data_IF_526586332433
#
_entry.id   IF_526586332433
#
_cell.length_a   1.000
_cell.length_b   1.000
_cell.length_c   1.000
_cell.angle_alpha   90.00
_cell.angle_beta   90.00
_cell.angle_gamma   90.00
#
_symmetry.space_group_name_H-M   'P 1'
#
loop_
_entity.id
_entity.type
_entity.pdbx_description
1 polymer ?
#
# COMPACT_ATOMS: atom_id res chain seq x y z
N UNK A 1 10.79 14.42 -9.89
CA UNK A 1 11.32 13.47 -11.06
C UNK A 1 12.08 14.83 -11.88
N UNK A 2 13.63 14.72 -11.66
CA UNK A 2 14.32 15.08 -11.90
C UNK A 2 14.74 14.97 -13.17
N UNK A 3 14.86 16.29 -14.38
CA UNK A 3 15.50 15.66 -15.25
C UNK A 3 17.04 16.02 -15.24
N UNK A 4 17.58 15.12 -15.49
CA UNK A 4 19.43 15.38 -15.42
C UNK A 4 19.58 15.27 -17.50
N UNK A 5 19.94 16.07 -17.00
CA UNK A 5 20.70 17.10 -18.62
C UNK A 5 22.07 16.68 -19.03
N UNK A 6 22.90 15.74 -19.50
CA UNK A 6 24.56 16.06 -19.61
C UNK A 6 24.71 16.90 -20.65
N UNK A 7 25.25 17.63 -20.31
CA UNK A 7 26.17 19.05 -21.15
C UNK A 7 27.76 18.50 -21.47
N UNK A 8 28.22 18.68 -22.97
CA UNK A 8 29.19 18.45 -23.07
C UNK A 8 29.79 19.97 -23.56
N UNK A 9 30.76 20.10 -23.75
CA UNK A 9 31.83 20.95 -23.84
C UNK A 9 31.49 22.53 -23.45
N UNK A 10 31.79 22.40 -21.96
CA UNK A 10 31.33 23.89 -21.68
C UNK A 10 32.52 24.83 -21.96
N UNK A 11 32.13 26.07 -22.59
CA UNK A 11 33.51 27.23 -22.61
C UNK A 11 33.95 27.62 -21.64
N UNK A 12 35.19 26.99 -21.26
CA UNK A 12 36.04 27.83 -20.44
C UNK A 12 36.75 29.19 -20.47
N UNK A 13 35.82 29.89 -19.46
CA UNK A 13 36.50 31.24 -19.40
C UNK A 13 37.40 31.02 -18.62
N UNK A 14 38.55 32.38 -18.78
CA UNK A 14 39.60 32.60 -18.36
C UNK A 14 39.41 33.67 -16.91
N UNK A 15 39.36 32.67 -15.37
CA UNK A 15 39.28 33.13 -14.60
C UNK A 15 37.55 33.12 -13.18
N UNK A 16 37.10 31.93 -14.09
CA UNK A 16 35.59 31.42 -13.59
C UNK A 16 35.72 29.98 -13.31
N UNK A 17 35.50 29.33 -12.24
CA UNK A 17 35.30 27.94 -12.34
C UNK A 17 34.01 27.78 -13.26
N UNK A 18 34.31 26.17 -14.13
CA UNK A 18 33.21 25.85 -15.27
C UNK A 18 31.96 26.17 -14.52
N UNK A 19 31.81 25.63 -13.02
CA UNK A 19 30.77 25.49 -12.23
C UNK A 19 29.80 26.60 -12.15
N UNK A 20 30.72 28.19 -12.07
CA UNK A 20 30.03 29.70 -12.33
C UNK A 20 29.89 29.66 -13.62
N UNK A 21 30.66 29.57 -14.45
CA UNK A 21 29.84 29.54 -15.79
C UNK A 21 28.32 29.20 -15.93
N UNK A 22 28.36 27.98 -15.88
CA UNK A 22 27.05 26.89 -15.68
C UNK A 22 26.03 27.73 -15.05
N UNK A 23 26.26 27.92 -13.66
CA UNK A 23 25.41 28.84 -13.23
C UNK A 23 25.34 30.11 -13.96
N UNK A 24 26.18 30.84 -13.88
CA UNK A 24 25.22 31.85 -14.62
C UNK A 24 24.81 31.81 -15.97
N UNK A 25 25.29 30.76 -16.56
CA UNK A 25 25.09 30.72 -17.98
C UNK A 25 22.84 30.09 -17.93
N UNK A 26 23.04 29.05 -17.04
CA UNK A 26 21.42 28.58 -17.01
C UNK A 26 20.69 29.60 -16.08
N UNK A 27 20.89 30.55 -15.29
CA UNK A 27 20.70 31.65 -14.54
C UNK A 27 19.75 32.47 -15.32
N UNK A 28 20.56 32.84 -16.87
CA UNK A 28 20.80 34.00 -17.54
C UNK A 28 19.47 33.36 -18.33
N UNK A 29 19.35 32.53 -19.05
CA UNK A 29 18.58 31.68 -20.22
C UNK A 29 17.61 31.27 -20.13
N UNK A 30 17.82 30.54 -18.30
CA UNK A 30 16.70 29.66 -17.74
C UNK A 30 16.40 29.63 -16.66
N UNK A 31 15.72 31.26 -16.43
CA UNK A 31 16.03 31.60 -14.63
C UNK A 31 14.49 30.85 -13.96
N UNK A 32 13.20 30.48 -14.60
CA UNK A 32 12.31 30.16 -13.82
C UNK A 32 12.71 28.37 -14.24
N UNK A 33 13.88 27.91 -14.62
CA UNK A 33 14.08 26.24 -14.81
C UNK A 33 14.95 25.88 -14.38
N UNK A 34 15.89 26.58 -14.09
CA UNK A 34 17.27 26.77 -13.17
C UNK A 34 17.26 26.46 -11.62
N UNK A 35 17.23 25.18 -11.37
CA UNK A 35 16.49 24.74 -9.85
C UNK A 35 17.77 24.97 -8.96
N UNK A 36 19.46 24.95 -9.90
CA UNK A 36 19.89 24.10 -8.84
C UNK A 36 20.76 25.65 -7.67
N UNK A 37 20.45 26.46 -8.16
CA UNK A 37 20.79 27.77 -6.81
C UNK A 37 19.67 27.54 -5.70
N UNK A 38 18.56 27.08 -6.40
CA UNK A 38 17.70 27.01 -5.45
C UNK A 38 17.38 25.75 -4.08
N UNK A 39 18.32 24.97 -5.21
CA UNK A 39 18.26 23.61 -4.52
C UNK A 39 19.34 24.00 -3.16
N UNK A 40 20.52 24.71 -3.42
CA UNK A 40 21.42 25.23 -2.91
C UNK A 40 21.25 26.00 -1.72
N UNK A 41 20.24 26.87 -1.73
CA UNK A 41 19.31 27.58 -0.63
C UNK A 41 18.72 27.29 0.21
N UNK A 42 17.95 25.90 -0.73
CA UNK A 42 16.85 25.23 0.87
C UNK A 42 17.69 24.44 1.35
N UNK A 43 19.03 23.94 0.62
CA UNK A 43 19.50 22.65 1.52
C UNK A 43 20.49 23.88 2.70
N UNK A 44 20.76 25.16 2.50
CA UNK A 44 21.38 25.81 3.79
C UNK A 44 20.31 26.68 4.93
N UNK A 45 18.65 26.40 3.69
CA UNK A 45 18.32 26.76 5.31
C UNK A 45 18.13 26.05 5.85
N UNK A 46 17.52 24.16 5.23
CA UNK A 46 17.39 22.97 6.17
C UNK A 46 18.71 22.94 7.34
N UNK A 47 20.10 22.77 6.45
CA UNK A 47 20.67 22.88 7.63
C UNK A 47 21.08 24.14 8.36
N UNK A 48 20.50 25.52 8.64
CA UNK A 48 20.72 26.48 9.72
C UNK A 48 19.32 26.48 10.88
N UNK A 49 17.86 25.31 10.21
CA UNK A 49 16.81 25.43 10.80
C UNK A 49 17.15 24.40 11.91
N UNK A 50 17.03 24.44 13.14
CA UNK A 50 17.34 23.30 14.24
C UNK A 50 15.87 21.96 14.03
N UNK A 51 14.59 22.77 13.84
CA UNK A 51 13.63 21.97 13.44
C UNK A 51 13.64 20.93 12.35
N UNK A 52 14.22 21.79 11.63
CA UNK A 52 14.01 20.80 10.36
C UNK A 52 14.96 18.92 10.40
N UNK A 53 16.14 19.24 11.58
CA UNK A 53 16.55 17.70 12.05
C UNK A 53 16.02 17.29 12.52
N UNK A 54 15.96 16.30 11.79
CA UNK A 54 15.22 14.56 12.37
C UNK A 54 16.07 14.32 13.05
N UNK A 55 15.50 13.12 14.36
CA UNK A 55 16.08 12.15 15.15
C UNK A 55 16.10 11.40 15.05
N UNK A 56 16.76 10.98 13.19
CA UNK A 56 17.06 9.69 12.97
C UNK A 56 18.54 10.06 11.90
N UNK A 57 19.37 8.62 12.49
CA UNK A 57 20.78 8.74 11.19
C UNK A 57 20.93 7.04 11.13
N UNK A 58 21.72 7.49 9.92
CA UNK A 58 22.85 6.32 9.43
C UNK A 58 23.60 6.30 9.77
N UNK A 59 24.13 4.80 10.49
CA UNK A 59 25.49 4.37 10.78
C UNK A 59 26.26 3.72 9.99
N UNK A 60 27.64 3.82 9.79
CA UNK A 60 28.39 2.91 9.51
C UNK A 60 29.49 2.31 10.40
N UNK A 61 29.27 0.80 9.92
CA UNK A 61 30.58 -0.08 11.13
C UNK A 61 31.86 -0.33 9.98
N UNK A 62 33.16 -0.42 10.52
CA UNK A 62 34.50 -1.08 9.88
C UNK A 62 33.88 -2.41 9.54
N UNK A 63 32.88 -2.98 10.26
CA UNK A 63 32.45 -4.72 9.95
C UNK A 63 31.33 -5.12 10.42
N UNK A 64 30.88 -5.93 9.53
CA UNK A 64 29.80 -6.57 9.15
C UNK A 64 29.41 -7.13 10.67
N UNK A 65 30.09 -7.96 11.13
CA UNK A 65 29.82 -8.52 12.40
C UNK A 65 29.31 -7.38 13.61
N UNK A 66 30.09 -5.89 13.78
CA UNK A 66 29.60 -5.40 14.68
C UNK A 66 28.64 -3.96 14.47
N UNK A 67 27.97 -4.21 12.79
CA UNK A 67 26.74 -3.61 12.68
C UNK A 67 25.63 -5.00 13.00
N UNK A 68 25.81 -6.15 12.60
CA UNK A 68 24.82 -7.07 13.20
C UNK A 68 24.43 -7.22 14.62
N UNK A 69 25.48 -7.01 15.62
CA UNK A 69 25.51 -6.93 17.25
C UNK A 69 24.93 -5.51 17.45
N UNK A 70 25.18 -4.35 16.60
CA UNK A 70 24.24 -3.11 17.08
C UNK A 70 23.15 -3.42 16.79
N UNK A 71 22.70 -4.01 15.59
CA UNK A 71 21.31 -3.76 15.50
C UNK A 71 20.16 -4.93 15.68
N UNK A 72 20.57 -5.89 16.63
CA UNK A 72 20.27 -6.64 17.84
C UNK A 72 20.24 -6.23 19.15
N UNK A 73 20.92 -5.56 19.63
CA UNK A 73 21.87 -5.38 21.07
C UNK A 73 20.38 -3.87 21.13
N UNK A 74 19.51 -4.29 22.63
CA UNK A 74 19.62 -3.13 23.50
C UNK A 74 20.18 -2.08 23.77
N UNK A 75 20.47 -1.05 23.21
CA UNK A 75 21.35 0.43 23.68
C UNK A 75 21.39 1.15 25.15
N UNK A 76 20.10 1.09 25.19
CA UNK A 76 19.75 1.77 26.32
C UNK A 76 19.37 1.15 27.28
N UNK A 77 18.69 1.87 28.76
CA UNK A 77 17.76 1.03 29.95
C UNK A 77 16.09 1.79 29.01
N UNK A 78 15.91 2.60 28.45
CA UNK A 78 14.74 2.75 27.99
C UNK A 78 14.63 2.51 26.59
N UNK A 79 13.88 1.08 26.86
CA UNK A 79 13.45 0.77 25.14
C UNK A 79 13.12 1.33 24.06
N UNK A 80 12.05 2.48 24.17
CA UNK A 80 11.97 3.48 22.89
C UNK A 80 13.37 4.49 22.46
N UNK A 81 14.18 3.97 23.16
CA UNK A 81 15.50 5.42 22.78
C UNK A 81 16.17 4.74 22.43
N UNK A 82 17.04 5.17 21.00
CA UNK A 82 18.12 4.69 20.37
C UNK A 82 17.92 3.03 20.08
N UNK A 83 16.59 2.88 19.45
CA UNK A 83 16.35 2.20 18.64
C UNK A 83 16.88 1.64 16.96
N UNK A 84 17.91 0.45 17.74
CA UNK A 84 18.77 -0.19 15.76
C UNK A 84 17.78 -0.90 15.23
N UNK A 85 18.16 -0.85 14.11
CA UNK A 85 17.09 -1.66 12.71
C UNK A 85 17.97 -1.71 12.03
N UNK A 86 17.82 -2.92 11.02
CA UNK A 86 18.63 -3.17 10.26
C UNK A 86 18.27 -1.85 9.17
N UNK A 87 19.39 -1.19 8.50
CA UNK A 87 19.34 0.05 7.65
C UNK A 87 18.65 -0.58 5.98
N UNK A 88 17.37 -0.11 5.07
CA UNK A 88 17.53 -1.16 4.00
C UNK A 88 18.44 -0.17 3.05
N UNK A 89 18.12 -0.99 2.03
CA UNK A 89 19.01 -0.38 1.08
C UNK A 89 18.43 1.49 0.31
N UNK A 90 19.35 2.04 0.11
CA UNK A 90 19.17 3.35 -0.17
C UNK A 90 17.77 3.85 -1.17
N UNK A 91 17.92 2.61 -2.38
CA UNK A 91 16.75 3.12 -3.05
C UNK A 91 15.14 2.53 -2.31
N UNK A 92 15.32 1.47 -1.47
CA UNK A 92 13.93 1.06 -0.96
C UNK A 92 13.52 2.39 0.63
N UNK A 93 14.45 2.85 0.78
CA UNK A 93 14.01 3.96 1.78
C UNK A 93 13.21 4.89 1.46
N UNK A 94 12.20 4.92 2.14
CA UNK A 94 11.18 5.54 2.31
C UNK A 94 10.81 6.96 2.92
N UNK A 95 11.72 7.71 2.58
CA UNK A 95 12.15 9.01 3.33
C UNK A 95 11.09 9.95 3.91
N UNK A 96 9.67 9.18 3.47
CA UNK A 96 8.49 10.64 4.25
C UNK A 96 8.29 9.81 5.12
N UNK A 97 8.46 8.60 5.79
CA UNK A 97 8.56 8.14 6.93
C UNK A 97 9.34 8.43 7.94
N UNK A 98 10.40 8.97 7.51
CA UNK A 98 11.31 8.71 8.68
C UNK A 98 11.23 9.75 9.54
N UNK A 99 10.44 10.60 9.58
CA UNK A 99 10.26 12.01 10.57
C UNK A 99 9.28 11.48 11.24
N UNK A 100 8.55 10.43 11.10
CA UNK A 100 7.21 10.10 12.13
C UNK A 100 7.74 9.83 13.39
N UNK A 101 7.93 10.33 14.97
CA UNK A 101 7.88 9.92 16.39
C UNK A 101 7.43 8.55 16.63
N UNK A 102 8.11 7.94 17.45
CA UNK A 102 7.57 6.37 18.20
C UNK A 102 6.16 6.02 18.50
N UNK A 103 5.30 7.47 19.00
CA UNK A 103 4.14 7.11 20.24
C UNK A 103 3.17 7.30 18.19
N UNK A 104 3.75 8.20 17.71
CA UNK A 104 2.79 8.42 16.14
C UNK A 104 2.31 7.36 15.89
N UNK A 105 3.57 6.61 15.12
CA UNK A 105 3.65 5.58 14.76
C UNK A 105 2.46 4.28 15.24
N UNK A 106 2.53 3.92 16.39
CA UNK A 106 1.99 3.36 17.00
C UNK A 106 0.00 3.70 16.96
N UNK A 107 -0.09 4.72 17.44
CA UNK A 107 -1.10 5.46 17.38
C UNK A 107 -2.09 4.99 15.72
N UNK A 108 -1.07 5.63 14.47
CA UNK A 108 -1.20 5.30 13.24
C UNK A 108 -1.48 4.07 12.88
N UNK A 109 -0.69 3.16 13.19
CA UNK A 109 -0.87 1.36 13.48
C UNK A 109 -2.28 0.98 13.74
N UNK A 110 -2.54 1.77 15.07
CA UNK A 110 -3.94 1.34 15.78
C UNK A 110 -5.49 1.79 14.40
N UNK A 111 -4.74 3.11 14.26
CA UNK A 111 -6.17 3.65 13.87
C UNK A 111 -6.09 2.92 11.94
N UNK A 112 -5.07 2.66 11.38
CA UNK A 112 -4.97 1.54 10.25
C UNK A 112 -5.90 0.78 10.05
N UNK A 113 -5.39 -0.46 11.38
CA UNK A 113 -5.77 -1.56 12.01
C UNK A 113 -7.19 -1.81 11.53
N UNK A 114 -7.64 -0.94 12.83
CA UNK A 114 -9.31 -0.24 12.70
C UNK A 114 -9.93 -0.03 11.31
N UNK A 115 -9.59 0.48 10.68
CA UNK A 115 -9.94 1.09 9.22
C UNK A 115 -9.85 -0.12 8.44
N UNK A 116 -8.96 -1.16 8.58
CA UNK A 116 -9.00 -2.24 8.10
C UNK A 116 -9.93 -3.28 8.20
N UNK A 117 -9.60 -3.32 9.62
CA UNK A 117 -10.96 -4.19 9.92
C UNK A 117 -12.64 -3.80 9.67
N UNK A 118 -12.72 -2.27 9.24
CA UNK A 118 -14.04 -1.67 9.35
C UNK A 118 -14.04 -2.05 7.95
N UNK A 119 -13.42 -1.95 6.89
CA UNK A 119 -13.02 -2.52 5.61
C UNK A 119 -13.34 -3.96 5.09
N UNK A 120 -12.86 -4.77 5.96
CA UNK A 120 -13.95 -5.89 6.11
C UNK A 120 -14.94 -6.62 5.84
N UNK A 121 -15.62 -5.76 6.91
CA UNK A 121 -16.98 -5.64 7.15
C UNK A 121 -17.32 -5.10 5.88
N UNK A 122 -17.33 -3.90 5.57
CA UNK A 122 -18.46 -3.22 4.88
C UNK A 122 -17.81 -4.20 3.14
N UNK A 123 -16.82 -4.82 2.89
CA UNK A 123 -16.67 -5.32 1.70
C UNK A 123 -17.43 -6.61 1.65
N UNK A 124 -17.80 -7.12 3.21
CA UNK A 124 -18.99 -8.68 2.85
C UNK A 124 -20.25 -8.05 2.28
N UNK A 125 -20.60 -7.02 2.29
CA UNK A 125 -21.55 -6.49 1.85
C UNK A 125 -22.04 -6.56 0.26
N UNK A 126 -20.93 -6.04 -0.40
CA UNK A 126 -20.64 -6.22 -1.93
C UNK A 126 -20.62 -8.37 -2.66
N UNK A 127 -19.75 -8.68 -1.91
CA UNK A 127 -19.50 -9.95 -1.95
C UNK A 127 -20.69 -10.90 -1.27
N UNK A 128 -21.75 -10.66 -0.17
CA UNK A 128 -22.67 -11.27 -0.61
C UNK A 128 -23.61 -11.26 -1.65
N UNK A 129 -23.88 -10.27 -2.00
CA UNK A 129 -24.44 -9.43 -2.88
C UNK A 129 -24.14 -10.69 -4.91
N UNK A 130 -22.77 -10.08 -4.84
CA UNK A 130 -22.36 -11.01 -6.00
C UNK A 130 -22.38 -12.48 -6.01
N UNK A 131 -22.17 -13.14 -4.13
CA UNK A 131 -22.45 -14.17 -4.24
C UNK A 131 -23.98 -14.97 -4.51
N UNK A 132 -24.85 -14.19 -4.16
CA UNK A 132 -26.29 -14.33 -4.74
C UNK A 132 -27.18 -14.20 -5.54
N UNK A 133 -26.42 -13.05 -6.70
CA UNK A 133 -26.23 -13.16 -8.23
C UNK A 133 -25.71 -14.58 -8.66
N UNK A 134 -25.09 -14.82 -8.19
CA UNK A 134 -24.36 -16.71 -8.88
C UNK A 134 -25.47 -17.98 -8.22
N UNK A 135 -26.40 -18.07 -7.33
CA UNK A 135 -27.46 -18.63 -7.17
C UNK A 135 -28.39 -18.42 -7.55
N UNK A 136 -28.70 -18.31 -8.96
CA UNK A 136 -29.80 -18.04 -9.85
C UNK A 136 -31.26 -18.80 -9.53
N UNK A 137 -31.65 -19.85 -8.75
CA UNK A 137 -32.81 -20.78 -8.06
C UNK A 137 -33.33 -19.98 -7.17
N UNK A 138 -32.32 -19.12 -5.94
CA UNK A 138 -32.51 -18.29 -5.16
C UNK A 138 -33.01 -16.84 -5.81
N UNK A 139 -32.63 -16.66 -6.72
CA UNK A 139 -33.66 -15.30 -7.68
C UNK A 139 -34.07 -15.19 -7.92
N UNK A 140 -34.46 -16.27 -8.65
CA UNK A 140 -35.89 -16.09 -9.39
C UNK A 140 -37.20 -16.29 -8.44
N UNK A 141 -36.64 -16.89 -7.27
CA UNK A 141 -37.84 -16.83 -5.98
C UNK A 141 -38.30 -15.54 -5.64
N UNK A 142 -36.54 -14.69 -5.49
CA UNK A 142 -37.06 -13.23 -4.82
C UNK A 142 -37.23 -11.48 -5.52
N UNK A 143 -37.58 -12.26 -7.25
CA UNK A 143 -36.84 -11.32 -8.26
C UNK A 143 -37.86 -11.96 -9.20
N UNK A 144 -39.29 -12.10 -9.61
CA UNK A 144 -40.00 -12.49 -10.08
C UNK A 144 -39.96 -12.13 -11.94
N UNK A 145 -39.53 -10.82 -12.16
CA UNK A 145 -39.21 -9.76 -12.88
C UNK A 145 -38.41 -10.10 -13.89
N UNK A 146 -37.23 -10.71 -13.09
CA UNK A 146 -36.12 -11.81 -13.98
C UNK A 146 -36.52 -12.69 -14.72
N UNK A 147 -37.61 -13.19 -14.62
CA UNK A 147 -37.97 -14.36 -15.62
C UNK A 147 -37.92 -14.56 -17.10
N UNK A 148 -38.28 -13.86 -17.51
CA UNK A 148 -38.17 -14.04 -19.39
C UNK A 148 -36.90 -13.77 -19.76
N UNK A 149 -36.13 -12.62 -19.04
CA UNK A 149 -34.61 -13.08 -19.18
C UNK A 149 -33.96 -14.20 -18.85
N UNK A 150 -34.23 -14.90 -17.52
CA UNK A 150 -33.59 -16.40 -17.61
C UNK A 150 -34.05 -17.21 -18.05
N UNK A 151 -34.63 -17.34 -19.02
CA UNK A 151 -35.85 -18.66 -19.67
C UNK A 151 -34.81 -18.93 -20.89
N UNK A 152 -33.59 -17.95 -21.09
CA UNK A 152 -32.75 -18.30 -22.21
C UNK A 152 -31.54 -18.71 -21.41
N UNK A 153 -31.51 -20.09 -21.62
CA UNK A 153 -30.41 -21.48 -21.76
C UNK A 153 -28.97 -21.10 -21.23
N UNK A 154 -28.36 -20.32 -22.78
CA UNK A 154 -27.54 -19.55 -22.81
C UNK A 154 -27.12 -18.31 -21.36
N UNK A 155 -28.21 -17.47 -21.63
CA UNK A 155 -27.96 -16.51 -20.46
C UNK A 155 -28.21 -16.73 -19.20
N UNK A 156 -28.46 -18.06 -18.93
CA UNK A 156 -28.86 -18.65 -17.81
C UNK A 156 -27.29 -19.12 -17.47
N UNK A 157 -26.56 -19.85 -18.49
CA UNK A 157 -25.00 -20.53 -18.01
C UNK A 157 -23.79 -19.36 -17.66
N UNK A 158 -24.03 -18.41 -18.92
CA UNK A 158 -23.32 -16.99 -19.27
C UNK A 158 -22.90 -16.29 -17.68
N UNK A 159 -24.77 -15.62 -16.99
CA UNK A 159 -24.81 -15.35 -15.50
C UNK A 159 -24.32 -15.91 -14.56
N UNK A 160 -24.59 -17.43 -14.91
CA UNK A 160 -24.13 -18.31 -13.51
C UNK A 160 -22.54 -18.57 -13.36
N UNK A 161 -21.70 -18.52 -14.52
CA UNK A 161 -20.51 -19.11 -14.50
C UNK A 161 -19.61 -17.67 -14.55
N UNK A 162 -20.29 -16.50 -14.92
CA UNK A 162 -19.02 -16.01 -15.93
C UNK A 162 -19.50 -14.34 -15.14
N UNK A 163 -20.40 -14.10 -14.90
CA UNK A 163 -21.00 -12.68 -14.26
C UNK A 163 -20.18 -12.46 -12.98
N UNK A 164 -20.65 -13.47 -11.72
CA UNK A 164 -19.85 -13.04 -10.40
C UNK A 164 -18.53 -13.40 -10.51
N UNK A 165 -17.72 -14.07 -11.15
CA UNK A 165 -16.48 -14.54 -11.12
C UNK A 165 -15.55 -12.59 -11.40
N UNK A 166 -16.43 -12.41 -12.54
CA UNK A 166 -15.95 -10.78 -13.10
C UNK A 166 -16.38 -9.84 -12.47
N UNK A 167 -17.63 -9.66 -11.94
CA UNK A 167 -17.88 -8.63 -10.85
C UNK A 167 -17.45 -8.67 -9.40
N UNK A 168 -16.72 -9.90 -9.20
CA UNK A 168 -15.70 -9.69 -8.49
C UNK A 168 -14.08 -9.30 -8.62
N UNK A 169 -14.10 -9.74 -9.49
CA UNK A 169 -12.47 -9.42 -9.71
C UNK A 169 -11.98 -8.17 -10.07
N UNK A 170 -13.30 -7.32 -10.95
CA UNK A 170 -13.32 -5.59 -10.85
C UNK A 170 -13.64 -5.47 -9.14
N UNK A 171 -14.33 -5.80 -8.45
CA UNK A 171 -13.88 -5.32 -7.11
C UNK A 171 -12.58 -5.15 -6.52
N UNK A 172 -11.86 -6.62 -6.99
CA UNK A 172 -11.11 -6.98 -6.14
C UNK A 172 -9.91 -6.16 -6.58
N UNK A 173 -9.84 -5.68 -7.62
CA UNK A 173 -8.78 -4.81 -8.45
C UNK A 173 -8.53 -3.83 -7.91
N UNK A 174 -9.64 -2.55 -7.28
CA UNK A 174 -9.40 -1.68 -6.37
C UNK A 174 -8.71 -1.76 -5.28
N UNK A 175 -8.85 -2.68 -4.65
CA UNK A 175 -8.07 -3.12 -2.97
C UNK A 175 -7.28 -3.30 -2.41
N UNK A 176 -6.26 -3.86 -3.33
CA UNK A 176 -4.81 -3.87 -3.49
C UNK A 176 -4.46 -2.30 -3.45
N UNK A 177 -5.07 -1.40 -4.47
CA UNK A 177 -4.69 -0.26 -4.24
C UNK A 177 -4.69 0.89 -2.99
N UNK A 178 -5.82 0.11 -2.67
CA UNK A 178 -6.73 1.47 -0.98
C UNK A 178 -5.83 1.01 -0.11
N UNK A 179 -5.05 -0.72 -0.03
CA UNK A 179 -4.28 -1.33 1.29
C UNK A 179 -3.12 -0.72 0.83
N UNK A 180 -2.55 -0.04 0.41
CA UNK A 180 -1.10 -0.17 -0.29
C UNK A 180 -1.01 1.53 0.35
N UNK A 181 -2.00 2.40 0.18
CA UNK A 181 -2.26 3.88 0.05
C UNK A 181 -2.49 3.20 2.03
N UNK A 182 -3.35 2.80 2.23
CA UNK A 182 -3.31 2.69 3.95
C UNK A 182 -2.07 2.18 4.69
N UNK A 183 -1.39 1.36 3.72
CA UNK A 183 -0.33 1.01 5.02
C UNK A 183 1.35 2.27 4.35
N UNK A 184 1.44 3.11 3.27
CA UNK A 184 1.88 4.45 3.05
C UNK A 184 1.68 4.98 4.47
N UNK A 185 0.49 5.08 5.29
CA UNK A 185 0.09 5.91 6.03
C UNK A 185 0.41 5.27 7.50
N UNK A 186 0.52 3.92 7.42
CA UNK A 186 1.38 3.45 8.76
C UNK A 186 2.69 3.51 9.31
N UNK A 187 3.14 4.52 8.64
CA UNK A 187 5.20 4.69 8.83
C UNK A 187 5.78 3.60 8.50
N UNK A 188 5.44 2.70 7.69
CA UNK A 188 6.94 1.93 7.49
C UNK A 188 8.32 2.80 7.07
N UNK A 189 9.42 2.36 6.86
CA UNK A 189 11.11 2.96 6.42
C UNK A 189 10.95 2.29 5.26
N UNK A 190 10.84 1.17 4.93
CA UNK A 190 11.17 0.54 3.79
C UNK A 190 10.23 0.18 2.70
N UNK A 191 10.21 0.48 1.75
CA UNK A 191 8.84 0.42 0.55
C UNK A 191 8.93 -1.12 0.53
N UNK A 192 9.55 -2.03 0.03
CA UNK A 192 9.55 -3.11 0.71
C UNK A 192 9.11 -3.85 1.86
N UNK A 193 8.94 -3.65 2.80
CA UNK A 193 8.52 -3.74 3.84
C UNK A 193 6.89 -3.68 3.98
N UNK A 194 6.52 -2.52 3.37
CA UNK A 194 5.38 -1.49 3.27
C UNK A 194 4.46 -2.61 1.92
N UNK A 195 5.07 -3.03 1.18
CA UNK A 195 4.41 -4.02 -0.05
C UNK A 195 3.95 -5.06 0.48
N UNK A 196 5.41 -6.08 1.51
CA UNK A 196 4.98 -7.18 1.66
C UNK A 196 3.47 -7.03 3.46
N UNK A 197 3.62 -5.89 3.68
CA UNK A 197 2.34 -5.65 4.92
C UNK A 197 1.32 -5.62 4.14
N UNK A 198 1.03 -4.58 2.91
CA UNK A 198 -0.35 -4.88 2.42
C UNK A 198 -0.71 -5.74 1.65
N UNK A 199 0.22 -6.48 1.19
CA UNK A 199 0.09 -7.84 0.04
C UNK A 199 -0.67 -8.85 1.87
N UNK A 200 -0.08 -8.94 2.71
CA UNK A 200 -0.85 -9.54 3.82
C UNK A 200 -1.96 -9.31 4.31
N UNK A 201 -1.93 -8.10 4.60
CA UNK A 201 -3.49 -7.26 4.69
C UNK A 201 -4.52 -8.25 3.87
N UNK A 202 -4.22 -7.82 2.53
CA UNK A 202 -4.84 -8.24 1.27
C UNK A 202 -4.71 -9.90 1.30
N UNK A 203 -3.75 -10.48 1.61
CA UNK A 203 -4.28 -12.13 2.28
C UNK A 203 -5.33 -12.21 3.17
N UNK A 204 -5.02 -12.18 4.27
CA UNK A 204 -5.74 -12.01 5.78
C UNK A 204 -7.32 -11.74 5.24
N UNK A 205 -7.55 -10.60 4.45
CA UNK A 205 -8.66 -9.84 3.73
C UNK A 205 -9.32 -10.86 3.00
N UNK A 206 -8.39 -11.59 1.86
CA UNK A 206 -9.40 -12.41 1.15
C UNK A 206 -9.82 -14.16 1.80
N UNK A 207 -8.87 -14.25 3.11
CA UNK A 207 -9.47 -14.86 3.32
C UNK A 207 -10.16 -15.05 4.41
N UNK A 208 -10.67 -14.05 4.96
CA UNK A 208 -11.96 -13.80 5.64
C UNK A 208 -13.23 -13.82 5.20
N UNK A 209 -12.89 -12.72 3.88
CA UNK A 209 -14.14 -12.80 3.12
C UNK A 209 -14.59 -13.86 2.14
N UNK A 210 -13.41 -14.21 1.17
CA UNK A 210 -13.50 -15.50 0.46
C UNK A 210 -13.91 -16.84 0.82
N UNK A 211 -13.00 -16.97 1.94
CA UNK A 211 -12.73 -18.58 2.22
C UNK A 211 -14.05 -18.89 3.41
N UNK A 212 -13.91 -17.84 4.92
CA UNK A 212 -14.61 -18.47 5.82
C UNK A 212 -16.23 -17.86 4.86
N UNK A 213 -16.31 -16.50 4.28
CA UNK A 213 -17.94 -16.42 3.65
C UNK A 213 -18.08 -17.39 2.75
N UNK A 214 -17.81 -18.20 2.67
CA UNK A 214 -17.85 -19.29 1.45
C UNK A 214 -18.32 -20.35 2.62
N UNK A 215 -17.58 -20.61 3.38
CA UNK A 215 -17.95 -21.70 4.46
C UNK A 215 -19.24 -21.55 5.15
N UNK A 216 -19.48 -20.40 5.52
CA UNK A 216 -20.56 -19.94 6.53
C UNK A 216 -21.50 -20.21 5.46
N UNK A 217 -21.68 -19.37 4.09
CA UNK A 217 -22.78 -19.36 3.47
C UNK A 217 -23.34 -21.19 2.82
N UNK A 218 -21.99 -21.74 2.38
CA UNK A 218 -22.45 -23.16 2.61
C UNK A 218 -23.05 -24.24 3.44
N UNK A 219 -22.70 -23.81 5.02
CA UNK A 219 -22.90 -24.50 6.11
C UNK A 219 -24.31 -23.64 6.19
N UNK A 220 -25.24 -23.20 5.93
CA UNK A 220 -25.93 -22.49 6.26
C UNK A 220 -27.44 -22.80 5.49
N UNK A 221 -26.64 -23.31 4.23
CA UNK A 221 -27.77 -24.48 2.96
C UNK A 221 -27.68 -25.55 3.18
N UNK A 222 -26.78 -26.17 4.22
CA UNK A 222 -26.57 -27.65 4.37
C UNK A 222 -27.51 -27.63 5.99
N UNK A 223 -27.37 -26.58 6.64
CA UNK A 223 -28.30 -26.84 8.34
C UNK A 223 -30.18 -26.57 7.40
N UNK A 224 -30.27 -25.65 6.50
CA UNK A 224 -31.72 -25.59 6.04
C UNK A 224 -32.06 -26.19 5.27
N UNK A 225 -31.33 -27.04 4.55
CA UNK A 225 -31.88 -28.42 3.76
C UNK A 225 -32.83 -29.69 4.37
N UNK A 226 -33.37 -29.92 5.06
CA UNK A 226 -34.19 -30.47 5.67
C UNK A 226 -33.49 -32.00 5.11
N UNK A 227 -33.19 -33.15 5.31
CA UNK A 227 -32.85 -34.30 5.10
C UNK A 227 -33.50 -34.87 4.27
N UNK A 228 -33.84 -35.18 2.97
CA UNK A 228 -34.40 -35.62 1.87
C UNK A 228 -34.59 -36.97 2.37
N UNK A 229 -34.93 -37.38 3.30
CA UNK A 229 -35.73 -38.85 3.67
C UNK A 229 -36.95 -38.87 4.42
N UNK A 230 -37.79 -38.33 3.61
CA UNK A 230 -39.40 -38.84 3.28
C UNK A 230 -40.39 -38.10 2.42
N UNK A 231 -39.51 -38.65 1.39
CA UNK A 231 -40.51 -38.09 -0.11
C UNK A 231 -40.39 -39.10 -1.23
N UNK A 232 -40.16 -40.51 -0.77
CA UNK A 232 -40.64 -41.26 -1.38
C UNK A 232 -40.77 -42.97 -0.75
N UNK A 233 -41.78 -42.72 -0.36
CA UNK A 233 -42.97 -44.22 0.08
C UNK A 233 -44.72 -43.38 0.56
#
# INVERSE_FOLDING_TARGET
MFIQVLIRSVPHVSGRSISDSLEHFFQTNHPNHYLCHQLTMERQRILKDPKSIISVAFVSFNSRWGAAVCAQTQQSQNPTLWLTNWAPESRDVYWKNLSIPFVSLSIQKLVISLLVFALVFFYMIPIAFVQSLANLDGLEKVAPFLKPVIELKFIKSFLQGFLPGLALKIFLYILPTVLLILSKVEGYVALSVLERRAVAKYYYFMLVNVFLGSIVAGTSVYFWSPPSCARNQ
#
